data_IF_964476842409
#
_entry.id   IF_964476842409
#
_cell.length_a   1.000
_cell.length_b   1.000
_cell.length_c   1.000
_cell.angle_alpha   90.00
_cell.angle_beta   90.00
_cell.angle_gamma   90.00
#
_symmetry.space_group_name_H-M   'P 1'
#
loop_
_entity.id
_entity.type
_entity.pdbx_description
1 polymer ?
#
# COMPACT_ATOMS: atom_id res chain seq x y z
N UNK A 1 -3.02 4.78 6.24
CA UNK A 1 -2.29 5.27 4.99
C UNK A 1 -0.97 5.86 5.88
N UNK A 2 0.20 5.78 5.08
CA UNK A 2 1.58 6.69 5.83
C UNK A 2 1.99 7.53 5.36
N UNK A 3 2.48 8.94 6.22
CA UNK A 3 3.75 9.65 5.68
C UNK A 3 5.04 9.74 6.53
N UNK A 4 6.09 10.54 6.19
CA UNK A 4 7.42 10.55 5.98
C UNK A 4 7.54 12.25 5.86
N UNK A 5 8.08 13.05 6.96
CA UNK A 5 8.27 14.35 6.80
C UNK A 5 7.09 15.20 6.43
N UNK A 6 6.04 14.72 7.04
CA UNK A 6 5.00 15.18 6.82
C UNK A 6 4.68 14.90 5.49
N UNK A 7 4.92 14.38 4.50
CA UNK A 7 4.63 14.08 2.72
C UNK A 7 3.65 12.88 3.16
N UNK A 8 2.22 12.17 1.88
CA UNK A 8 2.36 11.22 2.06
C UNK A 8 2.51 10.18 1.00
N UNK A 9 3.04 9.11 1.65
CA UNK A 9 4.00 7.95 1.11
C UNK A 9 3.40 6.85 0.48
N UNK A 10 2.21 6.29 1.27
CA UNK A 10 0.96 5.25 1.18
C UNK A 10 -0.05 6.00 1.06
N UNK A 11 -0.75 5.60 -0.35
CA UNK A 11 -2.03 6.59 -0.15
C UNK A 11 -3.26 5.66 -0.79
N UNK A 12 -4.29 5.11 -0.64
CA UNK A 12 -5.56 4.81 -0.92
C UNK A 12 -6.12 5.56 -1.73
N UNK A 13 -7.03 5.23 -2.94
CA UNK A 13 -7.98 5.71 -3.41
C UNK A 13 -9.02 4.52 -3.79
N UNK A 14 -10.19 4.56 -3.63
CA UNK A 14 -11.06 3.59 -3.83
C UNK A 14 -10.28 1.76 -3.64
N UNK A 15 -10.16 1.35 -4.99
CA UNK A 15 -9.41 0.31 -5.21
C UNK A 15 -8.08 0.39 -5.58
N UNK A 16 -7.40 1.50 -5.80
CA UNK A 16 -6.20 2.34 -6.64
C UNK A 16 -5.25 2.34 -5.08
N UNK A 17 -4.13 1.72 -5.03
CA UNK A 17 -3.10 2.20 -4.65
C UNK A 17 -1.80 2.57 -4.81
N UNK A 18 -1.25 3.49 -4.13
CA UNK A 18 0.54 4.25 -4.60
C UNK A 18 1.17 4.07 -3.19
N UNK A 19 2.24 3.95 -3.53
CA UNK A 19 3.35 3.70 -2.86
C UNK A 19 4.63 4.58 -3.56
N UNK A 20 5.09 5.56 -2.90
CA UNK A 20 6.45 6.61 -3.23
C UNK A 20 7.89 5.67 -3.07
N UNK A 21 8.22 4.57 -2.78
CA UNK A 21 8.75 3.59 -2.00
C UNK A 21 8.72 2.12 -3.15
N UNK A 22 9.69 1.70 -2.64
CA UNK A 22 9.82 0.24 -3.07
C UNK A 22 9.38 -0.77 -2.17
N UNK A 23 8.40 -1.30 -2.07
CA UNK A 23 7.69 -2.43 -0.89
C UNK A 23 8.56 -3.55 -0.79
N UNK A 24 8.87 -3.88 -2.27
CA UNK A 24 9.66 -5.11 -2.61
C UNK A 24 11.03 -5.24 -1.75
N UNK A 25 11.39 -4.17 -1.56
CA UNK A 25 12.60 -4.07 -0.89
C UNK A 25 13.10 -4.59 0.32
N UNK A 26 12.04 -4.98 1.06
CA UNK A 26 11.99 -5.60 2.51
C UNK A 26 11.03 -7.09 2.40
N UNK A 27 11.52 -8.05 2.78
CA UNK A 27 10.96 -9.71 3.26
C UNK A 27 9.60 -9.15 4.27
N UNK A 28 9.04 -7.85 4.39
CA UNK A 28 8.10 -7.92 5.26
C UNK A 28 6.75 -7.00 4.31
N UNK A 29 6.07 -8.39 4.33
CA UNK A 29 5.17 -8.50 3.26
C UNK A 29 3.65 -7.90 3.67
N UNK A 30 3.87 -6.82 4.46
CA UNK A 30 2.60 -6.20 5.13
C UNK A 30 1.54 -5.36 3.64
N UNK A 31 2.13 -4.97 3.22
CA UNK A 31 1.85 -4.32 2.17
C UNK A 31 1.18 -5.07 0.84
N UNK A 32 1.69 -6.00 0.44
CA UNK A 32 1.49 -6.56 -0.42
C UNK A 32 0.37 -7.86 0.03
N UNK A 33 -0.13 -7.72 1.47
CA UNK A 33 -1.14 -8.60 2.14
C UNK A 33 -1.79 -7.58 2.02
N UNK A 34 -2.01 -6.01 2.30
CA UNK A 34 -2.69 -5.31 1.82
C UNK A 34 -3.47 -5.26 0.56
N UNK A 35 -2.74 -5.30 -0.62
CA UNK A 35 -3.14 -5.19 -1.48
C UNK A 35 -3.75 -5.95 -2.07
N UNK A 36 -3.61 -7.49 -1.87
CA UNK A 36 -4.45 -8.61 -2.03
C UNK A 36 -5.82 -9.02 -1.19
N UNK A 37 -5.78 -8.25 -0.05
CA UNK A 37 -7.36 -7.67 0.44
C UNK A 37 -8.18 -7.13 -0.30
N UNK A 38 -7.05 -5.82 -0.91
CA UNK A 38 -8.03 -4.95 -1.65
C UNK A 38 -8.70 -5.78 -3.07
N UNK A 39 -7.56 -6.28 -3.80
CA UNK A 39 -8.25 -7.55 -4.89
C UNK A 39 -9.68 -8.16 -4.38
N UNK A 40 -9.24 -9.45 -3.32
CA UNK A 40 -9.90 -10.03 -2.87
C UNK A 40 -11.51 -9.28 -2.47
N UNK A 41 -11.75 -8.01 -2.24
CA UNK A 41 -12.67 -7.42 -1.30
C UNK A 41 -14.24 -7.23 -2.93
N UNK A 42 -13.89 -7.66 -3.48
CA UNK A 42 -14.65 -7.80 -4.97
C UNK A 42 -15.58 -8.96 -4.89
N UNK A 43 -16.91 -8.72 -4.64
CA UNK A 43 -18.01 -10.22 -5.27
C UNK A 43 -18.66 -9.57 -6.21
#
# INVERSE_FOLDING_TARGET
>A
LASYDGSPVLVRQNRVIAASFHPELTDDLRIHKYFLEIAESVK
#
